data_IF_806484294598
#
_entry.id   IF_806484294598
#
_cell.length_a   1.000
_cell.length_b   1.000
_cell.length_c   1.000
_cell.angle_alpha   90.00
_cell.angle_beta   90.00
_cell.angle_gamma   90.00
#
_symmetry.space_group_name_H-M   'P 1'
#
loop_
_entity.id
_entity.type
_entity.pdbx_description
1 polymer ?
#
# COMPACT_ATOMS: atom_id res chain seq x y z
N UNK A 1 14.81 0.21 -3.32
CA UNK A 1 13.96 0.86 -2.75
C UNK A 1 14.14 2.09 -1.88
N UNK A 2 13.99 3.57 -1.89
CA UNK A 2 14.44 4.66 -1.39
C UNK A 2 14.18 4.66 0.09
N UNK A 3 15.59 4.95 0.69
CA UNK A 3 15.50 4.84 2.19
C UNK A 3 14.51 6.18 2.72
N UNK A 4 13.57 7.19 2.10
CA UNK A 4 12.54 8.38 2.40
C UNK A 4 11.57 7.62 2.49
N UNK A 5 10.87 6.98 1.93
CA UNK A 5 9.70 5.81 1.89
C UNK A 5 9.20 6.09 2.79
N UNK A 6 7.77 6.55 3.12
CA UNK A 6 7.09 6.24 4.21
C UNK A 6 6.53 4.55 4.09
N UNK A 7 6.36 4.50 5.04
CA UNK A 7 5.83 3.12 4.97
C UNK A 7 4.68 2.92 5.82
N UNK A 8 3.65 2.55 6.02
CA UNK A 8 2.13 2.72 6.77
C UNK A 8 2.51 1.23 7.91
N UNK A 9 1.80 1.35 8.84
CA UNK A 9 1.30 0.16 9.74
C UNK A 9 0.16 -0.61 9.27
N UNK A 10 -0.14 -0.09 8.24
CA UNK A 10 -1.49 -0.98 7.36
C UNK A 10 -0.87 -1.62 6.17
N UNK A 11 0.26 -0.89 5.65
CA UNK A 11 0.90 -1.23 4.62
C UNK A 11 1.67 -3.28 5.19
N UNK A 12 2.31 -2.64 6.12
CA UNK A 12 3.11 -3.53 7.58
C UNK A 12 2.22 -4.91 7.43
N UNK A 13 0.80 -4.72 8.01
CA UNK A 13 -0.09 -5.37 8.22
C UNK A 13 -0.34 -6.47 7.07
N UNK A 14 -0.94 -5.77 5.93
CA UNK A 14 -0.94 -6.23 4.23
C UNK A 14 -0.05 -6.93 3.88
N UNK A 15 1.13 -6.50 4.27
CA UNK A 15 2.74 -7.61 3.43
C UNK A 15 2.67 -8.38 4.69
N UNK A 16 2.44 -8.64 6.28
CA UNK A 16 2.65 -9.59 7.09
C UNK A 16 1.42 -10.90 6.87
N UNK A 17 0.42 -10.41 6.59
CA UNK A 17 -0.65 -10.82 6.18
C UNK A 17 -0.79 -11.72 4.73
N UNK A 18 -0.08 -11.33 4.03
CA UNK A 18 0.31 -11.77 2.00
C UNK A 18 1.21 -13.12 2.95
N UNK A 19 2.55 -12.72 3.44
CA UNK A 19 3.68 -14.24 3.31
C UNK A 19 2.83 -15.11 4.75
N UNK A 20 2.08 -14.95 5.27
CA UNK A 20 1.40 -16.13 6.45
C UNK A 20 0.28 -16.47 5.21
N UNK A 21 -0.23 -16.15 4.28
CA UNK A 21 -1.58 -16.30 3.48
C UNK A 21 -0.47 -17.90 2.77
N UNK A 22 0.74 -17.48 2.19
CA UNK A 22 1.84 -17.94 1.22
C UNK A 22 2.45 -19.14 1.67
N UNK A 23 2.93 -18.93 2.92
CA UNK A 23 3.69 -20.16 3.83
C UNK A 23 2.39 -20.27 4.85
N UNK A 24 1.61 -21.14 4.77
CA UNK A 24 0.13 -21.89 6.04
C UNK A 24 1.48 -23.00 6.37
N UNK A 25 2.14 -22.60 7.39
CA UNK A 25 2.93 -23.29 8.01
C UNK A 25 2.07 -25.39 8.46
N UNK A 26 2.68 -25.84 7.39
CA UNK A 26 2.59 -27.24 7.59
C UNK A 26 3.48 -27.67 8.76
N UNK A 27 2.22 -27.73 9.40
CA UNK A 27 3.34 -28.54 10.98
C UNK A 27 2.99 -28.12 12.48
N UNK A 28 3.37 -28.44 13.74
CA UNK A 28 2.73 -28.46 15.18
C UNK A 28 3.91 -27.01 15.68
N UNK A 29 4.85 -26.94 14.50
CA UNK A 29 4.92 -25.25 14.81
C UNK A 29 4.63 -23.94 13.78
N UNK A 30 3.49 -23.46 14.61
CA UNK A 30 3.33 -21.96 14.03
C UNK A 30 4.59 -21.33 13.93
N UNK A 31 5.26 -21.32 13.47
CA UNK A 31 5.93 -20.35 12.98
C UNK A 31 5.97 -19.46 11.79
N UNK A 32 5.90 -18.11 12.01
CA UNK A 32 5.72 -17.26 11.31
C UNK A 32 6.76 -17.51 9.79
N UNK A 33 6.49 -17.44 9.48
CA UNK A 33 7.89 -17.16 7.63
C UNK A 33 8.54 -16.29 8.16
N UNK A 34 10.06 -16.92 7.38
CA UNK A 34 11.07 -15.51 7.71
C UNK A 34 10.97 -14.42 7.41
N UNK A 35 10.07 -13.77 6.39
CA UNK A 35 9.91 -12.59 5.76
C UNK A 35 8.70 -11.91 6.75
N UNK A 36 7.41 -12.81 7.00
CA UNK A 36 6.62 -12.09 7.57
C UNK A 36 7.27 -11.98 9.32
N UNK A 37 8.28 -13.18 10.09
CA UNK A 37 8.67 -12.23 10.86
C UNK A 37 9.77 -10.95 11.01
N UNK A 38 10.27 -10.81 9.53
CA UNK A 38 10.98 -9.70 9.61
C UNK A 38 10.04 -8.08 10.01
N UNK A 39 9.03 -8.33 9.16
CA UNK A 39 8.14 -7.52 9.39
C UNK A 39 7.46 -7.33 10.50
N UNK A 40 7.28 -8.40 11.43
CA UNK A 40 6.50 -8.46 12.53
C UNK A 40 7.36 -7.02 13.60
N UNK A 41 8.79 -7.30 13.63
CA UNK A 41 9.70 -6.53 14.33
C UNK A 41 9.33 -4.69 13.99
N UNK A 42 9.48 -4.11 12.87
CA UNK A 42 8.55 -3.03 12.95
C UNK A 42 7.73 -2.78 12.97
N UNK A 43 6.81 -3.38 12.64
CA UNK A 43 5.44 -3.48 13.00
C UNK A 43 5.18 -3.52 14.74
N UNK A 44 5.72 -4.16 15.49
CA UNK A 44 5.39 -4.34 16.72
C UNK A 44 5.92 -3.03 17.28
N UNK A 45 7.60 -2.22 16.60
CA UNK A 45 7.62 -0.92 16.93
C UNK A 45 6.84 0.33 16.99
N UNK A 46 6.10 0.39 15.68
CA UNK A 46 4.79 1.01 15.67
C UNK A 46 3.90 0.83 16.64
N UNK A 47 3.56 0.00 17.22
CA UNK A 47 2.81 -0.29 18.34
C UNK A 47 2.76 0.61 19.62
N UNK A 48 4.36 -0.01 19.72
CA UNK A 48 4.92 0.34 20.96
C UNK A 48 5.48 2.22 20.97
N UNK A 49 5.73 2.71 20.20
CA UNK A 49 5.93 3.88 19.74
C UNK A 49 4.61 4.42 19.77
N UNK A 50 3.09 4.24 19.81
CA UNK A 50 2.10 4.57 18.89
C UNK A 50 2.53 5.77 17.71
N UNK A 51 3.44 5.18 16.89
CA UNK A 51 3.40 5.75 15.25
C UNK A 51 2.53 4.91 14.13
N UNK A 52 2.24 5.73 13.15
CA UNK A 52 1.28 5.29 12.51
C UNK A 52 2.23 4.97 10.91
N UNK A 53 3.64 5.63 10.76
CA UNK A 53 4.06 4.61 9.89
C UNK A 53 5.74 5.43 10.13
N UNK A 54 6.71 4.68 9.34
CA UNK A 54 8.05 4.61 9.59
C UNK A 54 8.49 4.81 8.06
N UNK A 55 10.22 4.83 8.21
CA UNK A 55 10.32 5.22 6.92
C UNK A 55 11.41 3.65 6.45
N UNK A 56 11.21 3.70 5.12
CA UNK A 56 12.26 2.84 4.80
C UNK A 56 13.46 2.16 5.00
N UNK A 57 14.52 3.76 5.52
CA UNK A 57 15.44 3.10 6.39
C UNK A 57 15.64 2.74 7.42
N UNK A 58 14.00 2.60 8.45
CA UNK A 58 13.70 1.79 9.78
C UNK A 58 13.95 0.49 9.67
N UNK A 59 13.69 -0.40 8.23
CA UNK A 59 13.32 -1.67 8.22
C UNK A 59 15.25 -2.46 7.98
N UNK A 60 15.63 -3.09 8.90
CA UNK A 60 16.43 -4.11 8.27
C UNK A 60 16.40 -4.32 7.22
N UNK A 61 17.61 -4.99 6.64
CA UNK A 61 17.52 -5.57 4.97
C UNK A 61 16.79 -6.77 4.87
N UNK A 62 16.36 -7.85 5.99
CA UNK A 62 15.70 -9.00 5.72
C UNK A 62 14.07 -8.18 5.74
N UNK A 63 13.66 -7.12 6.50
CA UNK A 63 12.60 -6.73 6.64
C UNK A 63 12.68 -5.66 5.32
N UNK A 64 13.44 -4.94 4.52
CA UNK A 64 13.22 -4.07 3.36
C UNK A 64 12.89 -5.51 2.01
N UNK A 65 13.65 -6.48 1.92
CA UNK A 65 13.64 -7.71 0.82
C UNK A 65 12.10 -8.34 1.09
N UNK A 66 11.83 -8.95 2.37
CA UNK A 66 10.27 -8.83 2.30
C UNK A 66 9.20 -7.92 1.92
N UNK A 67 9.79 -6.77 2.51
CA UNK A 67 8.59 -5.33 1.83
C UNK A 67 8.86 -5.62 0.48
N UNK A 68 9.57 -5.37 -0.35
CA UNK A 68 9.94 -5.19 -1.83
C UNK A 68 9.60 -6.37 -2.39
N UNK A 69 9.71 -7.44 -1.96
CA UNK A 69 9.06 -8.84 -2.63
C UNK A 69 7.53 -9.01 -2.51
N UNK A 70 6.72 -8.27 -1.43
CA UNK A 70 5.40 -8.09 -1.32
C UNK A 70 5.06 -7.03 -2.09
N UNK A 71 5.42 -5.72 -2.68
CA UNK A 71 5.21 -4.57 -3.31
C UNK A 71 5.11 -5.61 -4.72
N UNK A 72 6.15 -5.58 -5.03
CA UNK A 72 6.22 -6.93 -6.73
C UNK A 72 5.08 -7.68 -6.69
N UNK A 73 4.63 -8.67 -5.38
CA UNK A 73 3.55 -9.22 -5.75
C UNK A 73 2.07 -8.86 -5.88
N UNK A 74 2.02 -7.76 -4.67
CA UNK A 74 0.73 -6.78 -5.11
C UNK A 74 0.44 -5.73 -5.82
N UNK A 75 1.40 -5.27 -6.36
CA UNK A 75 1.48 -3.99 -7.46
C UNK A 75 0.76 -4.19 -8.85
N UNK A 76 0.01 -4.59 -9.38
CA UNK A 76 -0.41 -4.84 -10.65
C UNK A 76 0.49 -4.32 -11.76
N UNK A 77 1.20 -5.01 -12.20
CA UNK A 77 2.23 -4.34 -13.16
C UNK A 77 2.17 -3.19 -13.76
N UNK A 78 2.86 -2.17 -14.23
CA UNK A 78 2.71 -1.10 -14.46
C UNK A 78 1.36 -0.79 -15.17
N UNK A 79 0.54 0.21 -15.21
CA UNK A 79 -0.34 0.76 -15.75
C UNK A 79 0.33 1.68 -16.93
N UNK A 80 0.73 1.36 -18.08
CA UNK A 80 1.19 1.84 -18.95
C UNK A 80 -0.24 3.60 -19.36
N UNK A 81 0.19 4.23 -18.64
CA UNK A 81 -1.04 5.11 -18.15
C UNK A 81 -2.27 5.50 -17.84
N UNK A 82 -2.80 6.80 -16.85
CA UNK A 82 -3.74 7.15 -16.77
C UNK A 82 -4.34 6.59 -15.79
N UNK A 83 -4.96 7.21 -14.34
CA UNK A 83 -5.20 8.57 -14.09
C UNK A 83 -5.97 8.76 -12.64
N UNK A 84 -5.64 9.76 -11.91
CA UNK A 84 -5.43 10.48 -10.77
C UNK A 84 -7.41 10.23 -10.43
N UNK A 85 -7.62 9.55 -9.26
CA UNK A 85 -8.97 10.12 -9.00
C UNK A 85 -8.69 11.13 -7.57
N UNK A 86 -8.61 12.53 -8.09
CA UNK A 86 -8.64 13.47 -6.63
C UNK A 86 -10.32 13.40 -6.63
N UNK A 87 -10.40 13.23 -5.71
CA UNK A 87 -11.74 13.19 -4.46
C UNK A 87 -12.72 14.25 -5.29
N UNK A 88 -13.62 14.22 -5.77
CA UNK A 88 -15.66 14.60 -5.52
C UNK A 88 -16.32 14.33 -6.26
N UNK A 89 -17.38 13.66 -6.09
CA UNK A 89 -18.65 13.94 -6.70
C UNK A 89 -19.79 15.35 -5.45
N UNK A 90 -19.23 16.47 -5.75
CA UNK A 90 -19.98 17.42 -5.84
C UNK A 90 -20.92 18.06 -6.79
N UNK A 91 -21.77 17.66 -7.04
CA UNK A 91 -23.15 18.46 -7.68
C UNK A 91 -22.85 19.94 -7.72
N UNK A 92 -22.97 20.20 -9.08
CA UNK A 92 -23.74 21.66 -9.33
C UNK A 92 -24.41 21.51 -10.78
N UNK A 93 -25.73 21.78 -10.91
CA UNK A 93 -26.62 21.93 -11.86
C UNK A 93 -26.17 23.49 -12.65
N UNK A 94 -26.45 23.05 -13.79
CA UNK A 94 -26.12 25.10 -14.61
C UNK A 94 -27.09 24.45 -15.40
N UNK A 95 -27.90 25.01 -15.98
CA UNK A 95 -29.34 24.82 -17.11
C UNK A 95 -28.41 25.61 -18.12
N UNK A 96 -28.63 25.73 -19.65
CA UNK A 96 -29.08 26.19 -20.72
C UNK A 96 -28.40 26.01 -21.86
N UNK A 97 -29.59 25.89 -23.05
CA UNK A 97 -29.08 25.65 -24.40
C UNK A 97 -28.86 27.16 -24.81
N UNK A 98 -27.69 27.38 -25.49
CA UNK A 98 -27.45 28.51 -26.43
C UNK A 98 -28.62 28.74 -27.64
N UNK A 99 -28.88 30.29 -27.35
CA UNK A 99 -29.40 30.15 -28.60
C UNK A 99 -28.72 30.53 -30.12
N UNK A 100 -29.34 29.91 -30.69
CA UNK A 100 -28.90 30.18 -32.68
C UNK A 100 -29.30 31.08 -33.18
N UNK A 101 -28.36 32.21 -33.77
CA UNK A 101 -28.68 33.20 -34.53
C UNK A 101 -29.29 32.30 -36.04
N UNK A 102 -29.82 32.86 -37.03
CA UNK A 102 -30.45 32.75 -38.43
C UNK A 102 -30.81 34.03 -38.85
N UNK A 103 -30.56 34.31 -39.78
CA UNK A 103 -30.72 35.51 -40.48
C UNK A 103 -31.43 34.94 -41.89
N UNK A 104 -33.00 36.05 -42.30
CA UNK A 104 -32.93 36.09 -43.57
C UNK A 104 -35.07 35.53 -43.55
#
# INVERSE_FOLDING_TARGET
>A
MDDSTPISITQLEQAINYWRSRSPSTGEEARLGREAAALATPYALLIYTGARELRAASLDEAGRQAYAAWLDAVQPGPPAAATNPTTNPATNSAINPAIKPTKA
#
